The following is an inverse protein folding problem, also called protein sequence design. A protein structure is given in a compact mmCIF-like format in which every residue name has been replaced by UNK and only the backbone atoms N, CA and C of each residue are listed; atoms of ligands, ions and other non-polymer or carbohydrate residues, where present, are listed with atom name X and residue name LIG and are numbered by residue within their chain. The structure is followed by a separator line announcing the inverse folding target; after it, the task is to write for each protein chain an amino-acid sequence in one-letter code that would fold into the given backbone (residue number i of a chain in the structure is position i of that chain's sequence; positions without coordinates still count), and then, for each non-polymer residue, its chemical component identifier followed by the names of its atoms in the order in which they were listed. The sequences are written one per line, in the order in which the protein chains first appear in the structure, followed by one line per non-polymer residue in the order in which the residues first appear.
data_IF_458261920664
#
_entry.id   IF_458261920664
#
_cell.length_a   1.000
_cell.length_b   1.000
_cell.length_c   1.000
_cell.angle_alpha   90.00
_cell.angle_beta   90.00
_cell.angle_gamma   90.00
#
_symmetry.space_group_name_H-M   'P 1'
#
loop_
_entity.id
_entity.type
_entity.pdbx_description
1 polymer ?
#
# COMPACT_ATOMS: atom_id res chain seq x y z
N UNK A 1 -17.26 4.31 3.95
CA UNK A 1 -16.19 5.37 4.20
C UNK A 1 -16.41 5.88 5.67
N UNK A 2 -15.37 5.03 6.85
CA UNK A 2 -15.19 5.83 7.72
C UNK A 2 -14.48 7.67 7.51
N UNK A 3 -15.15 8.41 8.36
CA UNK A 3 -14.79 9.78 8.19
C UNK A 3 -13.42 9.50 8.56
N UNK A 4 -12.19 10.16 8.44
CA UNK A 4 -10.77 10.07 8.61
C UNK A 4 -10.45 10.02 10.27
N UNK A 5 -11.10 10.83 10.73
CA UNK A 5 -11.41 11.35 12.03
C UNK A 5 -11.53 10.15 12.97
N UNK A 6 -12.65 9.26 12.62
CA UNK A 6 -13.07 8.45 13.40
C UNK A 6 -12.44 6.89 13.63
N UNK A 7 -11.56 6.59 12.01
CA UNK A 7 -10.64 5.68 11.87
C UNK A 7 -9.21 5.51 13.52
N UNK A 8 -9.24 7.56 13.18
CA UNK A 8 -8.06 7.74 14.26
C UNK A 8 -8.60 7.30 15.59
N UNK A 9 -9.92 7.69 15.60
CA UNK A 9 -10.41 7.77 17.51
C UNK A 9 -10.10 5.96 17.48
N UNK A 10 -11.00 5.29 16.75
CA UNK A 10 -10.58 3.82 16.74
C UNK A 10 -9.08 3.66 17.01
N UNK A 11 -8.15 3.51 16.55
CA UNK A 11 -6.79 3.74 16.12
C UNK A 11 -6.43 4.04 17.77
N UNK A 12 -6.40 5.08 18.24
CA UNK A 12 -5.82 5.32 19.51
C UNK A 12 -6.22 4.51 20.59
N UNK A 13 -7.77 4.40 20.45
CA UNK A 13 -8.73 3.83 21.63
C UNK A 13 -7.90 2.16 21.73
N UNK A 14 -8.09 1.42 20.59
CA UNK A 14 -7.23 0.18 20.19
C UNK A 14 -6.38 -0.05 20.52
N UNK A 15 -4.96 1.15 21.00
CA UNK A 15 -3.58 1.15 21.62
C UNK A 15 -3.50 1.92 22.43
N UNK A 16 -4.18 2.58 23.47
CA UNK A 16 -4.15 3.29 24.40
C UNK A 16 -3.26 2.91 25.43
N UNK A 17 -2.90 1.53 25.58
CA UNK A 17 -1.65 1.66 26.69
C UNK A 17 -0.50 1.57 26.02
N UNK A 18 0.00 1.59 24.75
CA UNK A 18 0.85 1.31 24.07
C UNK A 18 1.43 2.85 23.66
N UNK A 19 0.49 3.80 23.13
CA UNK A 19 0.39 5.50 23.04
C UNK A 19 1.53 5.92 23.97
N UNK A 20 2.61 7.20 23.58
CA UNK A 20 2.82 7.77 24.32
C UNK A 20 1.41 8.84 25.36
N UNK A 21 2.25 9.80 26.04
CA UNK A 21 1.12 10.91 26.40
C UNK A 21 0.34 11.37 25.74
N UNK A 22 0.71 12.23 24.52
CA UNK A 22 0.20 12.73 23.39
C UNK A 22 -0.41 12.16 22.52
N UNK A 23 -0.81 11.08 22.61
CA UNK A 23 -1.06 9.90 21.60
C UNK A 23 0.41 9.29 20.66
N UNK A 24 1.52 9.81 21.21
CA UNK A 24 2.73 9.31 19.90
C UNK A 24 2.92 8.07 19.93
N UNK A 25 3.65 7.35 18.76
CA UNK A 25 4.00 6.39 18.58
C UNK A 25 5.30 6.22 18.87
N UNK A 26 5.15 5.21 19.70
CA UNK A 26 6.97 4.62 20.23
C UNK A 26 7.50 4.13 19.53
N UNK A 27 8.94 4.27 19.32
CA UNK A 27 9.64 3.62 18.47
C UNK A 27 9.58 1.47 18.97
N UNK A 28 9.91 0.68 17.69
CA UNK A 28 9.77 -0.80 18.26
C UNK A 28 8.69 -0.96 18.86
N UNK A 29 7.53 -0.53 19.09
CA UNK A 29 6.49 -1.11 19.62
C UNK A 29 5.67 -1.71 18.28
N UNK A 30 4.63 -2.33 18.23
CA UNK A 30 3.56 -3.05 17.43
C UNK A 30 2.30 -2.82 17.88
N UNK A 31 1.28 -1.95 16.72
CA UNK A 31 0.47 -1.14 16.98
C UNK A 31 -0.64 -2.13 16.48
N UNK A 32 -1.88 -1.96 17.08
CA UNK A 32 -3.12 -2.75 16.12
C UNK A 32 -3.80 -1.77 15.27
N UNK A 33 -4.04 -2.19 13.87
CA UNK A 33 -5.09 -1.28 13.16
C UNK A 33 -6.44 -1.55 13.07
N UNK A 34 -7.03 -0.95 13.58
CA UNK A 34 -8.46 -0.86 13.51
C UNK A 34 -9.20 -1.34 12.06
N UNK A 35 -9.92 -2.75 11.87
CA UNK A 35 -10.53 -3.31 10.78
C UNK A 35 -10.81 -2.20 9.85
N UNK A 36 -10.40 -2.68 8.22
CA UNK A 36 -11.62 -1.77 7.51
C UNK A 36 -12.80 -2.62 7.53
N UNK A 37 -14.00 -1.84 7.59
CA UNK A 37 -15.39 -2.67 7.76
C UNK A 37 -15.17 -3.00 6.43
N UNK A 38 -15.62 -4.41 6.37
CA UNK A 38 -15.66 -5.69 4.83
C UNK A 38 -17.75 -5.19 5.09
N UNK A 39 -18.12 -5.00 4.07
CA UNK A 39 -19.75 -4.86 3.91
C UNK A 39 -19.99 -7.15 3.90
N UNK A 40 -20.35 -7.42 5.24
CA UNK A 40 -20.79 -8.31 5.31
C UNK A 40 -22.11 -8.31 6.62
N UNK A 41 -22.57 -8.53 6.82
CA UNK A 41 -24.24 -8.98 7.93
C UNK A 41 -23.70 -9.45 8.74
N UNK A 42 -23.96 -8.63 10.19
CA UNK A 42 -23.87 -9.70 11.60
C UNK A 42 -24.57 -10.42 11.73
N UNK A 43 -23.67 -11.18 12.30
CA UNK A 43 -24.36 -12.55 12.83
C UNK A 43 -23.60 -12.53 14.50
N UNK A 44 -25.28 -12.73 15.37
CA UNK A 44 -24.80 -12.56 16.66
C UNK A 44 -23.66 -13.39 17.61
N UNK A 45 -22.76 -13.02 18.17
CA UNK A 45 -22.02 -13.92 19.26
C UNK A 45 -22.64 -13.56 20.60
N UNK A 46 -23.12 -14.49 21.05
CA UNK A 46 -23.19 -14.72 22.78
C UNK A 46 -22.18 -15.36 23.38
N UNK A 47 -21.80 -14.86 24.43
CA UNK A 47 -20.68 -14.82 25.31
C UNK A 47 -20.35 -16.64 26.06
N UNK A 48 -19.13 -17.14 26.34
CA UNK A 48 -18.75 -17.69 27.46
C UNK A 48 -18.80 -19.18 27.13
N UNK A 49 -17.97 -19.79 28.32
CA UNK A 49 -16.73 -20.29 28.69
C UNK A 49 -15.83 -21.22 27.99
N UNK A 50 -14.35 -21.07 29.16
CA UNK A 50 -12.74 -21.25 28.96
C UNK A 50 -13.37 -23.18 28.86
N UNK A 51 -12.37 -23.48 28.06
CA UNK A 51 -12.06 -24.95 28.00
C UNK A 51 -11.40 -25.78 27.79
N UNK A 52 -10.04 -25.68 27.33
CA UNK A 52 -9.22 -27.00 26.59
C UNK A 52 -9.58 -27.59 24.93
N UNK A 53 -8.81 -27.48 24.46
CA UNK A 53 -7.81 -28.21 23.09
C UNK A 53 -8.29 -27.92 22.20
N UNK A 54 -7.39 -26.56 21.41
CA UNK A 54 -7.70 -26.09 20.13
C UNK A 54 -6.33 -27.32 19.10
N UNK A 55 -7.35 -28.01 18.50
CA UNK A 55 -7.20 -28.59 17.44
C UNK A 55 -6.71 -27.94 16.06
N UNK A 56 -5.55 -28.06 15.38
CA UNK A 56 -5.00 -26.53 14.40
C UNK A 56 -5.92 -26.73 13.40
N UNK A 57 -7.47 -26.56 13.50
CA UNK A 57 -7.56 -25.94 12.01
C UNK A 57 -6.64 -25.51 11.03
N UNK A 58 -6.57 -26.31 10.05
CA UNK A 58 -5.94 -25.73 8.90
C UNK A 58 -6.74 -24.81 8.32
N UNK A 59 -6.11 -23.47 8.26
CA UNK A 59 -6.98 -22.35 7.61
C UNK A 59 -6.79 -22.36 5.60
N UNK A 60 -7.94 -22.85 4.96
CA UNK A 60 -7.79 -23.02 3.83
C UNK A 60 -6.43 -21.94 2.97
N UNK A 61 -5.30 -22.90 3.02
CA UNK A 61 -4.13 -22.36 2.46
C UNK A 61 -4.76 -21.10 0.94
N UNK A 62 -4.84 -19.97 0.84
CA UNK A 62 -4.92 -18.84 -0.30
C UNK A 62 -4.91 -19.76 -1.18
N UNK A 63 -6.11 -19.49 -2.12
CA UNK A 63 -5.38 -20.06 -3.68
C UNK A 63 -4.01 -19.38 -4.17
N UNK A 64 -3.11 -19.89 -4.69
CA UNK A 64 -1.85 -19.47 -5.28
C UNK A 64 -2.10 -18.64 -6.32
N UNK A 65 -2.22 -17.11 -6.27
CA UNK A 65 -2.47 -15.92 -7.35
C UNK A 65 -1.01 -16.83 -8.03
N UNK A 66 -1.27 -16.85 -9.44
CA UNK A 66 -0.17 -17.12 -10.59
C UNK A 66 -0.12 -16.03 -11.16
N UNK A 67 -0.75 -14.87 -11.23
CA UNK A 67 -0.44 -13.99 -11.85
C UNK A 67 -1.36 -12.78 -11.92
N UNK A 68 -0.85 -11.03 -11.05
CA UNK A 68 -1.73 -10.15 -10.95
C UNK A 68 -1.71 -9.10 -11.73
N UNK A 69 -2.66 -8.33 -12.19
CA UNK A 69 -2.96 -7.43 -12.85
C UNK A 69 -2.83 -6.04 -12.27
N UNK A 70 -1.39 -5.34 -12.27
CA UNK A 70 -1.88 -4.26 -11.90
C UNK A 70 -1.94 -2.79 -13.14
N UNK A 71 -3.04 -1.89 -13.12
CA UNK A 71 -3.01 -1.42 -14.64
C UNK A 71 -1.23 0.04 -14.29
N UNK A 72 -1.66 0.18 -12.79
CA UNK A 72 -0.41 1.36 -12.83
C UNK A 72 1.36 0.65 -13.22
N UNK A 73 1.51 -0.03 -13.60
CA UNK A 73 2.26 -0.97 -13.69
C UNK A 73 2.91 -0.46 -15.44
N UNK A 74 1.39 0.17 -16.27
CA UNK A 74 1.52 0.21 -17.54
C UNK A 74 1.20 -0.56 -18.80
N UNK A 75 0.75 -0.59 -19.33
CA UNK A 75 0.43 -1.47 -20.49
C UNK A 75 0.87 -3.05 -21.02
N UNK A 76 2.41 -2.60 -20.71
CA UNK A 76 3.37 -3.83 -21.05
C UNK A 76 3.50 -5.03 -19.48
N UNK A 77 3.26 -3.96 -18.65
CA UNK A 77 3.57 -4.58 -17.21
C UNK A 77 2.49 -5.18 -16.37
N UNK A 78 1.61 -4.46 -16.73
CA UNK A 78 0.12 -4.51 -15.82
C UNK A 78 0.15 -6.60 -15.66
N UNK A 79 0.34 -6.82 -16.18
CA UNK A 79 0.42 -8.42 -15.97
C UNK A 79 1.66 -8.97 -15.47
N UNK A 80 1.49 -9.21 -14.32
CA UNK A 80 2.58 -9.46 -13.23
C UNK A 80 2.69 -11.27 -12.56
N UNK A 81 4.06 -12.01 -13.20
CA UNK A 81 3.66 -13.13 -12.79
C UNK A 81 4.26 -13.78 -11.65
N UNK A 82 3.69 -13.90 -10.66
CA UNK A 82 3.62 -14.58 -9.34
C UNK A 82 4.90 -15.17 -9.08
N UNK A 83 6.41 -15.34 -9.52
CA UNK A 83 7.48 -16.62 -9.83
C UNK A 83 7.87 -16.73 -8.15
N UNK A 84 7.43 -16.72 -6.98
CA UNK A 84 7.36 -17.31 -5.65
C UNK A 84 6.59 -17.08 -4.92
N UNK A 85 6.83 -18.18 -3.44
CA UNK A 85 5.80 -17.20 -2.65
C UNK A 85 6.68 -16.86 -1.06
N UNK A 86 8.12 -16.27 -1.94
CA UNK A 86 9.04 -15.70 -0.67
C UNK A 86 8.43 -15.19 0.44
N UNK A 87 7.56 -14.12 0.00
CA UNK A 87 6.41 -12.89 0.83
C UNK A 87 4.90 -13.32 0.70
N UNK A 88 4.77 -14.72 0.35
CA UNK A 88 3.31 -14.87 0.84
C UNK A 88 2.94 -14.50 2.28
N UNK A 89 2.14 -13.81 2.17
CA UNK A 89 1.35 -13.48 3.47
C UNK A 89 1.62 -11.89 4.20
N UNK A 90 2.60 -11.29 3.26
CA UNK A 90 3.09 -10.08 4.00
C UNK A 90 2.84 -8.92 2.42
N UNK A 91 2.19 -7.79 3.30
CA UNK A 91 1.85 -6.84 3.20
C UNK A 91 2.39 -5.59 2.95
N UNK A 92 2.28 -4.75 2.04
CA UNK A 92 3.60 -3.43 1.70
C UNK A 92 2.45 -2.52 1.43
N UNK A 93 2.56 -1.41 2.26
CA UNK A 93 2.57 -0.54 1.44
C UNK A 93 3.33 0.93 0.72
N UNK A 94 3.56 0.76 0.05
CA UNK A 94 4.70 1.23 -0.90
C UNK A 94 4.19 3.01 -1.95
N UNK A 95 5.10 3.77 -0.78
CA UNK A 95 5.26 5.15 -1.17
C UNK A 95 6.42 5.63 -1.92
N UNK A 96 5.80 6.36 -2.97
CA UNK A 96 6.71 6.90 -3.63
C UNK A 96 7.19 8.52 -2.73
N UNK A 97 8.58 9.35 -2.89
CA UNK A 97 8.45 10.53 -2.26
C UNK A 97 7.86 11.71 -3.55
N UNK A 98 7.83 12.68 -2.79
CA UNK A 98 7.67 13.90 -3.70
C UNK A 98 5.78 13.69 -4.37
N UNK A 99 5.74 14.46 -5.45
CA UNK A 99 4.43 14.41 -5.88
C UNK A 99 3.67 15.49 -6.11
N UNK A 100 2.59 15.84 -6.91
CA UNK A 100 1.76 16.54 -7.41
C UNK A 100 2.48 18.29 -7.22
N UNK A 101 2.01 18.88 -6.60
CA UNK A 101 2.92 20.49 -6.53
C UNK A 101 4.66 20.30 -5.96
N UNK A 102 5.34 19.32 -5.35
CA UNK A 102 6.40 18.78 -5.45
C UNK A 102 7.32 18.06 -6.04
N UNK A 103 7.94 18.63 -6.99
CA UNK A 103 8.77 17.88 -7.88
C UNK A 103 10.03 17.55 -7.16
N UNK A 104 10.43 17.42 -5.43
CA UNK A 104 11.69 16.98 -4.78
C UNK A 104 12.85 17.74 -5.56
N UNK A 105 14.24 17.70 -5.66
CA UNK A 105 14.82 17.66 -6.39
C UNK A 105 15.04 17.88 -7.90
N UNK A 106 15.54 19.38 -8.49
CA UNK A 106 15.14 19.53 -9.89
C UNK A 106 16.74 19.31 -10.42
N UNK A 107 16.86 18.66 -11.57
CA UNK A 107 18.24 18.32 -12.26
C UNK A 107 17.93 18.95 -13.74
N UNK A 108 19.33 19.15 -14.30
CA UNK A 108 18.92 19.14 -15.83
C UNK A 108 19.95 18.86 -16.66
N UNK A 109 19.66 18.04 -17.85
CA UNK A 109 20.68 17.41 -18.79
C UNK A 109 19.70 17.34 -19.88
N UNK A 110 21.13 18.73 -20.32
CA UNK A 110 21.18 19.66 -21.76
C UNK A 110 19.81 20.23 -21.33
N UNK A 111 18.63 19.70 -22.40
CA UNK A 111 17.27 20.19 -22.64
C UNK A 111 16.62 19.59 -21.21
N UNK A 112 16.66 18.69 -21.01
CA UNK A 112 15.74 17.62 -19.91
C UNK A 112 16.10 18.34 -19.07
N UNK A 113 14.61 18.31 -18.29
CA UNK A 113 14.68 19.24 -16.60
C UNK A 113 14.14 17.67 -16.18
N UNK A 114 14.88 16.95 -14.84
CA UNK A 114 14.58 15.96 -14.55
C UNK A 114 13.78 16.72 -12.88
N UNK A 115 13.31 15.51 -12.30
CA UNK A 115 12.10 16.08 -11.67
C UNK A 115 12.59 14.51 -10.57
N UNK A 116 12.88 14.71 -9.18
CA UNK A 116 12.94 13.92 -8.38
C UNK A 116 11.76 12.56 -8.16
N UNK A 117 10.27 13.66 -8.07
CA UNK A 117 8.83 12.90 -7.87
C UNK A 117 8.89 11.84 -8.84
N UNK A 118 9.45 12.12 -10.08
CA UNK A 118 8.93 10.79 -11.45
C UNK A 118 9.72 9.65 -11.24
N UNK A 119 10.86 10.09 -10.97
CA UNK A 119 12.21 8.63 -10.97
C UNK A 119 11.95 7.94 -9.61
N UNK A 120 11.67 8.71 -8.36
CA UNK A 120 10.83 8.42 -7.05
C UNK A 120 9.54 7.20 -7.24
N UNK A 121 8.49 7.64 -8.21
CA UNK A 121 7.49 7.49 -8.78
C UNK A 121 7.50 5.85 -9.45
N UNK A 122 8.48 6.13 -10.29
CA UNK A 122 9.37 5.02 -11.18
C UNK A 122 9.71 3.88 -10.70
N UNK A 123 10.71 3.96 -9.86
CA UNK A 123 11.27 3.21 -8.54
C UNK A 123 10.05 2.69 -7.84
N UNK A 124 9.41 3.18 -7.36
CA UNK A 124 8.64 2.51 -6.62
C UNK A 124 7.88 1.77 -7.40
N UNK A 125 7.05 1.78 -8.32
CA UNK A 125 6.71 1.14 -9.30
C UNK A 125 7.33 -0.11 -9.46
N UNK A 126 8.90 -0.01 -9.92
CA UNK A 126 9.51 -1.15 -10.01
C UNK A 126 9.75 -2.30 -8.52
N UNK A 127 9.45 -1.45 -7.61
CA UNK A 127 9.53 -2.04 -6.06
C UNK A 127 8.73 -3.14 -5.87
N UNK A 128 7.20 -2.11 -5.63
CA UNK A 128 5.87 -3.14 -5.88
C UNK A 128 6.05 -4.21 -6.44
N UNK A 129 5.96 -3.70 -7.98
CA UNK A 129 5.68 -5.15 -9.51
C UNK A 129 7.00 -6.31 -8.63
N UNK A 130 8.31 -6.12 -8.31
CA UNK A 130 8.99 -7.35 -7.47
C UNK A 130 8.38 -8.04 -6.60
N UNK A 131 8.01 -7.09 -5.68
CA UNK A 131 7.58 -7.63 -4.41
C UNK A 131 6.09 -8.48 -4.46
N UNK A 132 5.31 -8.08 -5.40
CA UNK A 132 4.19 -9.11 -6.29
C UNK A 132 4.48 -10.12 -6.54
N UNK A 133 5.57 -10.39 -7.38
CA UNK A 133 6.04 -11.39 -8.02
C UNK A 133 7.01 -12.67 -6.80
N UNK A 134 7.13 -11.97 -5.67
CA UNK A 134 8.34 -12.63 -4.61
C UNK A 134 6.37 -13.24 -3.64
N UNK A 135 5.20 -13.20 -4.14
CA UNK A 135 3.85 -13.16 -3.55
C UNK A 135 3.43 -12.29 -1.99
N UNK A 136 4.17 -11.54 -2.39
CA UNK A 136 3.27 -10.18 -1.24
C UNK A 136 2.13 -9.62 -1.86
N UNK A 137 1.57 -9.08 -0.99
CA UNK A 137 0.40 -8.08 -0.88
C UNK A 137 0.68 -6.80 -1.14
N UNK A 138 0.88 -6.19 -1.81
CA UNK A 138 1.25 -4.64 -2.23
C UNK A 138 -0.05 -3.67 -2.66
N UNK A 139 0.44 -2.10 -1.93
CA UNK A 139 -0.36 -1.45 -2.05
C UNK A 139 0.52 -0.44 -2.76
N UNK A 140 -0.20 0.36 -3.51
CA UNK A 140 0.97 1.52 -3.97
C UNK A 140 0.05 2.91 -3.79
N UNK A 141 0.45 3.72 -2.93
CA UNK A 141 -0.46 4.85 -2.40
C UNK A 141 -0.41 5.75 -3.06
N UNK A 142 1.04 6.63 -3.83
CA UNK A 142 0.87 7.47 -4.57
C UNK A 142 0.73 6.87 -5.87
N UNK A 143 -0.19 7.18 -6.95
CA UNK A 143 -0.78 6.80 -8.10
C UNK A 143 -0.84 7.69 -9.34
N UNK A 144 -0.53 7.90 -10.37
CA UNK A 144 -0.77 8.00 -12.05
C UNK A 144 -1.19 6.89 -12.95
N UNK A 145 -2.84 6.92 -13.04
CA UNK A 145 -2.76 5.94 -14.08
C UNK A 145 -2.17 5.98 -15.20
N UNK A 146 -1.76 6.87 -15.55
CA UNK A 146 -0.90 7.18 -17.30
C UNK A 146 0.28 6.75 -16.90
N UNK A 147 1.14 6.95 -16.06
CA UNK A 147 2.88 6.88 -16.28
C UNK A 147 3.04 5.37 -15.92
N UNK A 148 2.72 4.71 -15.76
CA UNK A 148 3.39 3.52 -15.57
C UNK A 148 4.55 3.62 -15.19
N UNK A 149 5.61 2.22 -15.27
CA UNK A 149 7.12 1.50 -15.35
C UNK A 149 7.58 2.81 -16.55
N UNK A 150 8.40 2.80 -16.74
CA UNK A 150 8.94 3.54 -18.07
C UNK A 150 10.60 3.39 -18.12
N UNK A 151 11.04 2.55 -19.62
CA UNK A 151 12.11 2.77 -19.75
C UNK A 151 13.01 3.76 -20.63
N UNK A 152 12.08 5.39 -20.49
CA UNK A 152 12.75 6.38 -21.24
C UNK A 152 13.90 6.73 -20.83
N UNK A 153 14.81 7.35 -21.36
CA UNK A 153 16.40 7.54 -21.24
C UNK A 153 16.09 9.36 -20.58
N UNK A 154 15.04 9.85 -20.47
CA UNK A 154 14.26 10.36 -19.70
C UNK A 154 12.85 10.83 -19.46
N UNK A 155 12.38 10.38 -17.73
CA UNK A 155 11.06 10.43 -17.42
C UNK A 155 10.17 11.95 -18.10
N UNK A 156 9.38 11.98 -18.81
CA UNK A 156 8.30 13.36 -19.07
C UNK A 156 7.93 13.53 -17.24
N UNK A 157 8.10 14.56 -17.42
CA UNK A 157 7.22 15.54 -15.83
C UNK A 157 5.55 15.12 -15.89
N UNK A 158 4.79 14.50 -14.88
CA UNK A 158 3.56 14.61 -14.81
C UNK A 158 3.16 15.26 -13.20
N UNK A 159 2.02 15.52 -13.45
CA UNK A 159 0.84 16.24 -11.89
C UNK A 159 0.05 16.01 -11.64
N UNK A 160 -0.20 14.38 -11.85
CA UNK A 160 -1.49 14.19 -12.36
C UNK A 160 -1.85 12.42 -10.89
N UNK A 161 -0.82 12.74 -10.31
CA UNK A 161 -0.88 11.47 -9.20
C UNK A 161 -2.18 12.04 -8.39
N UNK A 162 -2.58 11.21 -7.55
CA UNK A 162 -3.76 10.60 -6.59
C UNK A 162 -2.97 9.97 -5.25
N UNK A 163 -3.84 10.03 -4.10
CA UNK A 163 -3.87 9.02 -3.33
C UNK A 163 -4.41 7.92 -3.79
N UNK A 164 -4.23 6.52 -3.39
CA UNK A 164 -5.20 5.51 -3.10
C UNK A 164 -6.23 5.59 -2.61
N UNK A 165 -7.19 5.46 -3.58
CA UNK A 165 -8.55 5.69 -2.88
C UNK A 165 -9.32 6.75 -2.88
N UNK A 166 -8.09 7.99 -3.19
CA UNK A 166 -9.31 9.10 -3.51
C UNK A 166 -8.96 9.66 -5.00
N UNK A 167 -9.62 10.13 -5.87
CA UNK A 167 -9.68 10.23 -7.39
C UNK A 167 -9.21 11.94 -7.19
N UNK A 168 -8.80 13.11 -6.66
CA UNK A 168 -8.70 14.38 -6.15
C UNK A 168 -6.98 14.10 -6.67
N UNK A 169 -6.79 15.01 -7.34
CA UNK A 169 -5.11 15.43 -7.83
C UNK A 169 -4.64 15.97 -6.64
N UNK A 170 -3.38 15.26 -6.45
CA UNK A 170 -2.20 16.32 -5.37
C UNK A 170 -2.14 17.65 -5.82
N UNK A 171 -2.49 18.37 -4.46
CA UNK A 171 -2.04 19.59 -4.98
C UNK A 171 -1.64 20.49 -3.75
#
# INVERSE_FOLDING_TARGET
NRAPKKYYDDFVELNKAKLGKDKTLKMGVTYLIPPAKSSVSAATAKSAPAGKNVEKQDKPKPARRTEINEPLFGKLLANTKVTSSRLAGACFYVVSGHGGPDPGAIGRVGKHELHEDEYAYDIALRLARNLMQEGAEVHIIIQDAKDGIRDDAYLSNSKRETCMGDPIPLN
#
